data_IF_686061849124
#
_entry.id   IF_686061849124
#
_cell.length_a   1.000
_cell.length_b   1.000
_cell.length_c   1.000
_cell.angle_alpha   90.00
_cell.angle_beta   90.00
_cell.angle_gamma   90.00
#
_symmetry.space_group_name_H-M   'P 1'
#
loop_
_entity.id
_entity.type
_entity.pdbx_description
1 polymer ?
#
# COMPACT_ATOMS: atom_id res chain seq x y z
N UNK A 1 3.89 -15.77 -3.18
CA UNK A 1 4.61 -14.86 -2.46
C UNK A 1 4.10 -13.40 -2.58
N UNK A 2 4.73 -12.46 -1.11
CA UNK A 2 4.48 -11.06 -0.83
C UNK A 2 6.09 -11.55 -0.22
N UNK A 3 6.45 -10.08 -1.03
CA UNK A 3 7.66 -9.62 0.50
C UNK A 3 7.32 -8.12 0.30
N UNK A 4 7.48 -7.54 1.35
CA UNK A 4 7.19 -6.30 2.26
C UNK A 4 8.91 -5.97 2.57
N UNK A 5 9.26 -4.63 1.80
CA UNK A 5 10.38 -3.49 2.54
C UNK A 5 10.07 -2.60 2.73
N UNK A 6 10.25 -2.16 3.98
CA UNK A 6 10.02 -1.21 5.14
C UNK A 6 11.34 -0.32 4.84
N UNK A 7 10.52 0.83 4.30
CA UNK A 7 11.71 2.15 3.99
C UNK A 7 11.38 3.19 4.85
N UNK A 8 11.91 3.84 5.62
CA UNK A 8 11.95 5.31 6.50
C UNK A 8 13.16 5.64 6.19
N UNK A 9 12.58 7.18 5.91
CA UNK A 9 13.31 8.57 5.80
C UNK A 9 13.04 9.48 6.95
N UNK A 10 13.87 10.63 7.50
CA UNK A 10 13.59 11.33 8.31
C UNK A 10 12.15 12.15 7.83
N UNK A 11 11.29 11.81 6.84
CA UNK A 11 10.22 12.50 6.68
C UNK A 11 9.04 11.46 6.08
N UNK A 12 9.25 10.29 5.89
CA UNK A 12 8.67 9.22 5.19
C UNK A 12 8.52 8.19 5.46
N UNK A 13 7.67 6.79 5.64
CA UNK A 13 7.58 5.71 5.48
C UNK A 13 7.30 5.31 4.20
N UNK A 14 7.75 4.12 3.99
CA UNK A 14 7.39 3.51 2.30
C UNK A 14 7.45 2.17 2.67
N UNK A 15 6.40 1.29 2.37
CA UNK A 15 5.97 -0.08 1.69
C UNK A 15 6.26 -0.73 0.77
N UNK A 16 7.21 -0.82 0.24
CA UNK A 16 7.78 -1.84 -1.39
C UNK A 16 7.03 -2.81 -0.90
N UNK A 17 5.95 -3.05 -2.11
CA UNK A 17 5.50 -4.55 -2.34
C UNK A 17 6.02 -4.91 -3.31
N UNK A 18 6.79 -6.56 -3.43
CA UNK A 18 6.93 -7.18 -4.16
C UNK A 18 6.38 -8.99 -4.57
N UNK A 19 5.98 -8.87 -5.57
CA UNK A 19 4.93 -9.98 -5.78
C UNK A 19 3.31 -10.25 -5.84
N UNK A 20 2.76 -10.78 -5.17
CA UNK A 20 1.31 -11.28 -5.58
C UNK A 20 0.75 -11.11 -4.07
N UNK A 21 -0.69 -9.96 -4.30
CA UNK A 21 -0.64 -9.58 -2.25
C UNK A 21 -2.51 -10.35 -2.68
N UNK A 22 -2.05 -11.87 -2.32
CA UNK A 22 -3.21 -12.35 -2.28
C UNK A 22 -3.23 -12.66 -0.68
N UNK A 23 -4.39 -13.83 -0.17
CA UNK A 23 -4.46 -14.02 1.72
C UNK A 23 -3.43 -15.18 1.25
N UNK A 24 -2.72 -15.44 2.38
CA UNK A 24 -3.09 -14.54 3.44
C UNK A 24 -1.80 -13.28 3.94
N UNK A 25 -1.45 -12.56 2.91
CA UNK A 25 -0.63 -11.69 2.54
C UNK A 25 -1.10 -10.20 2.69
N UNK A 26 -2.10 -10.47 2.21
CA UNK A 26 -3.21 -9.04 2.76
C UNK A 26 -3.59 -8.78 4.21
N UNK A 27 -3.32 -9.75 4.50
CA UNK A 27 -3.61 -9.55 6.87
C UNK A 27 -2.19 -9.23 7.20
N UNK A 28 -1.30 -9.77 6.40
CA UNK A 28 0.17 -9.68 7.01
C UNK A 28 0.75 -8.62 6.50
N UNK A 29 0.08 -7.50 4.98
CA UNK A 29 0.39 -6.72 5.23
C UNK A 29 -0.50 -5.17 5.40
N UNK A 30 -1.63 -5.75 6.08
CA UNK A 30 -2.37 -4.68 7.01
C UNK A 30 -1.63 -4.96 8.60
N UNK A 31 -0.93 -5.58 8.85
CA UNK A 31 -0.64 -5.73 10.62
C UNK A 31 1.07 -5.22 10.21
N UNK A 32 1.48 -5.22 9.39
CA UNK A 32 2.67 -4.29 8.71
C UNK A 32 3.14 -2.60 8.78
N UNK A 33 1.41 -2.20 8.50
CA UNK A 33 1.07 -1.37 8.46
C UNK A 33 0.97 -0.52 9.90
N UNK A 34 0.36 -1.33 10.48
CA UNK A 34 0.07 -1.11 12.08
C UNK A 34 1.15 -0.94 12.71
N UNK A 35 1.86 -1.98 12.55
CA UNK A 35 3.42 -1.71 13.12
C UNK A 35 4.38 -0.72 13.26
N UNK A 36 4.24 0.61 11.97
CA UNK A 36 4.68 0.97 11.74
C UNK A 36 4.79 2.56 12.40
N UNK A 37 6.49 3.04 12.94
CA UNK A 37 6.17 4.35 13.71
C UNK A 37 5.58 5.39 13.37
N UNK A 38 4.81 5.86 14.20
CA UNK A 38 3.93 7.23 13.29
C UNK A 38 4.94 8.44 13.56
N UNK A 39 5.74 8.82 12.06
CA UNK A 39 6.57 10.21 12.42
C UNK A 39 5.82 11.56 12.79
N UNK A 40 5.89 12.12 13.78
CA UNK A 40 5.38 13.75 14.07
C UNK A 40 5.36 14.78 12.98
N UNK A 41 6.05 14.10 12.00
CA UNK A 41 6.63 15.54 11.06
C UNK A 41 6.19 15.52 9.80
N UNK A 42 5.76 14.64 9.15
CA UNK A 42 5.19 14.05 8.18
C UNK A 42 3.88 14.07 7.99
N UNK A 43 2.87 14.38 7.35
CA UNK A 43 1.71 14.01 7.32
C UNK A 43 1.03 12.98 7.41
N UNK A 44 1.11 12.36 8.01
CA UNK A 44 0.80 11.50 8.25
C UNK A 44 0.55 9.74 7.23
N UNK A 45 0.88 9.95 6.14
CA UNK A 45 0.63 9.47 4.90
C UNK A 45 2.09 8.44 4.93
N UNK A 46 1.87 7.01 5.15
CA UNK A 46 2.35 5.87 4.80
C UNK A 46 2.11 5.58 3.17
N UNK A 47 3.56 5.48 2.33
CA UNK A 47 3.49 5.47 1.16
C UNK A 47 3.33 4.00 0.73
N UNK A 48 2.52 3.37 0.01
CA UNK A 48 2.56 1.85 -0.36
C UNK A 48 2.82 1.58 -2.22
N UNK A 49 4.52 1.17 -2.29
CA UNK A 49 4.69 1.22 -3.45
C UNK A 49 4.09 -0.43 -4.54
N UNK A 50 3.17 -0.47 -5.25
CA UNK A 50 2.78 -1.25 -5.82
C UNK A 50 3.89 -1.69 -7.37
N UNK A 51 5.01 -1.28 -7.64
CA UNK A 51 5.48 -1.27 -8.91
C UNK A 51 5.76 -2.79 -9.16
N UNK A 52 6.24 -3.31 -7.73
CA UNK A 52 6.64 -4.85 -8.50
C UNK A 52 5.80 -5.90 -8.04
N UNK A 53 3.97 -5.32 -7.64
CA UNK A 53 2.92 -6.54 -7.36
C UNK A 53 2.86 -7.11 -9.18
N UNK A 54 2.50 -8.36 -9.32
CA UNK A 54 2.41 -8.82 -10.34
C UNK A 54 0.74 -8.88 -10.28
N UNK A 55 0.23 -9.50 -8.73
CA UNK A 55 -1.19 -9.76 -8.79
C UNK A 55 -1.79 -9.55 -7.37
N UNK A 56 -3.64 -9.37 -7.68
CA UNK A 56 -3.99 -8.83 -6.38
C UNK A 56 -5.47 -9.52 -6.39
N UNK A 57 -5.80 -10.33 -5.16
CA UNK A 57 -6.89 -11.04 -5.24
C UNK A 57 -8.00 -10.18 -4.62
N UNK A 58 -9.33 -10.09 -4.44
CA UNK A 58 -10.48 -9.69 -4.08
C UNK A 58 -9.70 -8.55 -2.70
N UNK A 59 -9.67 -9.87 -1.83
CA UNK A 59 -8.95 -9.64 -0.37
C UNK A 59 -7.94 -8.53 -0.75
N UNK A 60 -7.14 -8.50 -1.06
CA UNK A 60 -5.77 -7.63 -1.39
C UNK A 60 -6.33 -6.21 -1.81
N UNK A 61 -7.32 -6.24 -2.86
CA UNK A 61 -7.79 -5.15 -2.87
C UNK A 61 -8.49 -4.50 -2.19
N UNK A 62 -9.20 -5.26 -1.30
CA UNK A 62 -10.14 -4.60 0.02
C UNK A 62 -9.65 -3.76 0.65
N UNK A 63 -8.08 -4.60 0.87
CA UNK A 63 -6.69 -3.72 1.93
C UNK A 63 -6.41 -2.92 1.18
N UNK A 64 -5.65 -2.63 0.03
CA UNK A 64 -5.44 -1.31 -0.12
C UNK A 64 -6.39 0.04 -0.53
N UNK A 65 -7.74 -0.73 -0.43
CA UNK A 65 -8.46 0.35 -0.05
C UNK A 65 -8.89 1.05 0.97
N UNK A 66 -8.63 -0.25 2.14
CA UNK A 66 -8.82 0.20 3.59
C UNK A 66 -7.90 1.36 4.12
N UNK A 67 -6.12 0.89 3.83
CA UNK A 67 -5.30 1.46 3.73
C UNK A 67 -5.20 2.79 3.51
N UNK A 68 -5.72 3.24 1.58
CA UNK A 68 -6.07 3.85 1.18
C UNK A 68 -6.54 5.03 1.80
N UNK A 69 -7.79 4.86 2.57
CA UNK A 69 -8.92 5.30 3.29
C UNK A 69 -8.16 6.07 4.83
N UNK A 70 -7.37 5.30 5.47
CA UNK A 70 -6.70 5.18 6.40
C UNK A 70 -5.56 6.26 6.10
N UNK A 71 -5.64 6.92 5.11
CA UNK A 71 -4.40 8.37 4.55
C UNK A 71 -2.86 7.76 3.95
N UNK A 72 -3.01 6.11 3.80
CA UNK A 72 -1.73 5.39 2.95
C UNK A 72 -2.04 6.41 1.64
N UNK A 73 -1.47 6.54 1.16
CA UNK A 73 -0.55 6.94 -0.41
C UNK A 73 -0.45 5.57 -1.22
N UNK A 74 -1.06 5.40 -2.07
CA UNK A 74 -0.66 4.11 -2.93
C UNK A 74 -0.48 4.48 -4.34
N UNK A 75 0.88 4.37 -4.56
CA UNK A 75 1.85 4.77 -5.73
C UNK A 75 2.02 3.63 -6.79
N UNK A 76 2.50 3.51 -7.67
CA UNK A 76 3.31 2.17 -8.54
C UNK A 76 3.07 3.12 -9.95
N UNK A 77 3.82 2.35 -10.96
CA UNK A 77 3.94 2.52 -12.41
C UNK A 77 3.91 1.46 -13.55
N UNK A 78 2.92 1.18 -14.36
CA UNK A 78 2.64 0.34 -14.75
C UNK A 78 1.47 0.15 -15.44
N UNK A 79 1.00 -0.79 -16.74
CA UNK A 79 -0.52 -1.06 -16.92
C UNK A 79 -1.72 -2.04 -15.88
N UNK A 80 -0.55 -2.80 -15.37
CA UNK A 80 -1.57 -3.48 -13.95
C UNK A 80 -1.63 -2.58 -12.75
N UNK A 81 -1.15 -1.47 -12.41
CA UNK A 81 -0.95 -1.01 -11.41
C UNK A 81 -1.87 0.56 -11.56
N UNK A 82 -1.81 0.75 -12.57
CA UNK A 82 -2.76 1.97 -13.29
C UNK A 82 -4.03 1.20 -13.56
N UNK A 83 -4.65 -0.02 -14.13
CA UNK A 83 -5.52 -0.42 -13.76
C UNK A 83 -6.14 -1.07 -12.54
N UNK A 84 -5.18 -1.18 -11.67
CA UNK A 84 -5.95 -1.84 -10.32
C UNK A 84 -5.57 -0.15 -9.38
N UNK A 85 -5.41 0.66 -9.69
CA UNK A 85 -5.62 1.99 -8.85
C UNK A 85 -7.16 2.50 -9.54
N UNK A 86 -7.68 2.35 -10.94
CA UNK A 86 -8.74 2.66 -11.16
C UNK A 86 -10.01 1.66 -10.30
N UNK A 87 -9.89 0.40 -9.86
CA UNK A 87 -10.87 -0.30 -9.32
C UNK A 87 -11.08 0.18 -7.64
N UNK A 88 -10.10 1.29 -7.07
CA UNK A 88 -10.21 1.49 -6.15
C UNK A 88 -10.78 2.90 -5.63
N UNK A 89 -11.46 2.92 -4.69
CA UNK A 89 -12.46 4.00 -4.56
C UNK A 89 -11.66 5.23 -4.82
N UNK A 90 -11.82 6.42 -5.50
CA UNK A 90 -11.21 7.46 -5.59
C UNK A 90 -11.51 8.56 -4.09
N UNK A 91 -10.76 8.53 -3.55
CA UNK A 91 -10.66 9.52 -2.56
C UNK A 91 -9.95 10.81 -3.12
N UNK A 92 -10.93 12.23 -3.37
CA UNK A 92 -10.96 13.20 -3.75
C UNK A 92 -9.47 14.03 -3.00
N UNK A 93 -8.02 13.99 -3.93
CA UNK A 93 -7.19 14.40 -2.89
C UNK A 93 -7.57 16.18 -2.88
N UNK A 94 -8.01 16.63 -1.29
CA UNK A 94 -8.57 18.07 -1.37
C UNK A 94 -7.43 18.76 -1.30
#
# INVERSE_FOLDING_TARGET
MLRIHIETDAARVTLRLEGKLIDPWSAELFRVWMDLPRLPKAGGAVTIDLAAVSFVDAQGLATLGALQRLGCVLQGSGPFVTALLQELPHVPQG
#
